data_IF_500081050946
#
_entry.id   IF_500081050946
#
_cell.length_a   1.000
_cell.length_b   1.000
_cell.length_c   1.000
_cell.angle_alpha   90.00
_cell.angle_beta   90.00
_cell.angle_gamma   90.00
#
_symmetry.space_group_name_H-M   'P 1'
#
loop_
_entity.id
_entity.type
_entity.pdbx_description
1 polymer ?
#
# COMPACT_ATOMS: atom_id res chain seq x y z
N UNK A 1 19.33 14.57 -2.88
CA UNK A 1 18.35 14.63 -2.79
C UNK A 1 17.41 13.31 -3.80
N UNK A 2 16.62 12.29 -3.40
CA UNK A 2 16.29 11.52 -4.21
C UNK A 2 15.07 12.01 -5.04
N UNK A 3 15.24 12.31 -6.32
CA UNK A 3 14.28 13.12 -7.17
C UNK A 3 13.65 11.36 -7.69
N UNK A 4 12.26 11.06 -6.56
CA UNK A 4 11.27 10.54 -7.04
C UNK A 4 10.95 11.12 -8.45
N UNK A 5 11.25 9.86 -9.70
CA UNK A 5 10.45 10.05 -10.76
C UNK A 5 8.88 9.39 -10.93
N UNK A 6 7.47 10.23 -11.63
CA UNK A 6 6.75 9.43 -11.74
C UNK A 6 7.00 8.18 -12.91
N UNK A 7 6.69 7.30 -12.10
CA UNK A 7 6.84 5.94 -13.11
C UNK A 7 5.69 5.45 -13.73
N UNK A 8 5.97 5.09 -15.01
CA UNK A 8 4.49 4.10 -15.53
C UNK A 8 4.44 2.76 -15.28
N UNK A 9 3.25 1.98 -14.55
CA UNK A 9 3.28 0.94 -13.98
C UNK A 9 1.65 0.74 -14.55
N UNK A 10 1.73 -1.12 -14.62
CA UNK A 10 0.31 -1.56 -15.18
C UNK A 10 -0.54 -1.63 -14.10
N UNK A 11 -1.63 -1.11 -14.17
CA UNK A 11 -3.29 -1.27 -13.57
C UNK A 11 -3.63 -2.39 -12.32
N UNK A 12 -3.27 -3.51 -13.07
CA UNK A 12 -3.34 -4.67 -12.54
C UNK A 12 -2.30 -4.84 -11.22
N UNK A 13 -1.18 -4.99 -11.94
CA UNK A 13 -0.37 -4.63 -10.58
C UNK A 13 -0.51 -3.83 -9.84
N UNK A 14 -0.48 -2.74 -9.84
CA UNK A 14 -0.86 -1.55 -8.44
C UNK A 14 -2.08 -2.16 -7.84
N UNK A 15 -3.39 -2.91 -8.70
CA UNK A 15 -4.19 -3.39 -7.41
C UNK A 15 -4.49 -4.43 -6.92
N UNK A 16 -3.11 -5.39 -7.17
CA UNK A 16 -2.48 -6.17 -6.07
C UNK A 16 -1.71 -5.93 -5.01
N UNK A 17 -1.02 -4.75 -5.39
CA UNK A 17 0.33 -4.24 -4.41
C UNK A 17 -1.05 -3.26 -3.15
N UNK A 18 -2.30 -3.07 -3.74
CA UNK A 18 -3.43 -2.27 -2.39
C UNK A 18 -3.73 -3.36 -1.95
N UNK A 19 -4.17 -4.56 -2.52
CA UNK A 19 -4.90 -5.68 -1.91
C UNK A 19 -3.44 -6.11 -0.63
N UNK A 20 -2.41 -6.20 -0.98
CA UNK A 20 -1.58 -6.81 -0.13
C UNK A 20 -1.17 -6.00 1.07
N UNK A 21 -1.28 -4.40 0.39
CA UNK A 21 -1.25 -3.41 1.57
C UNK A 21 -2.12 -2.87 2.58
N UNK A 22 -3.28 -3.75 2.08
CA UNK A 22 -4.80 -3.29 2.67
C UNK A 22 -4.59 -4.72 4.12
N UNK A 23 -4.35 -5.84 3.44
CA UNK A 23 -3.77 -6.70 5.05
C UNK A 23 -3.10 -6.57 5.56
N UNK A 24 -1.66 -5.43 5.65
CA UNK A 24 -1.30 -5.21 6.44
C UNK A 24 -1.33 -4.00 6.96
N UNK A 25 -2.79 -3.19 6.69
CA UNK A 25 -2.67 -1.81 7.49
C UNK A 25 -3.30 -2.06 8.76
N UNK A 26 -3.81 -3.09 9.24
CA UNK A 26 -4.31 -2.96 10.49
C UNK A 26 -2.85 -3.34 11.03
N UNK A 27 -1.92 -3.64 11.01
CA UNK A 27 -0.32 -3.09 11.57
C UNK A 27 0.53 -1.96 11.65
N UNK A 28 -0.42 -1.21 10.69
CA UNK A 28 0.57 -0.11 10.37
C UNK A 28 -0.32 1.42 10.36
N UNK A 29 -1.18 2.08 11.26
CA UNK A 29 -1.89 3.14 11.88
C UNK A 29 -2.30 3.94 11.41
N UNK A 30 -1.40 4.88 10.62
CA UNK A 30 -0.74 5.89 10.15
C UNK A 30 -1.00 5.85 7.99
N UNK A 31 -0.67 4.55 7.84
CA UNK A 31 -0.47 4.29 6.64
C UNK A 31 -1.52 4.45 5.36
N UNK A 32 -2.90 4.40 6.23
CA UNK A 32 -4.43 4.80 4.99
C UNK A 32 -4.44 5.91 4.16
N UNK A 33 -3.93 7.16 4.65
CA UNK A 33 -4.12 8.15 3.41
C UNK A 33 -3.51 8.18 2.16
N UNK A 34 -1.86 7.25 2.39
CA UNK A 34 -1.68 7.61 0.56
C UNK A 34 -1.89 5.97 -0.21
N UNK A 35 -2.17 5.30 0.76
CA UNK A 35 -3.26 3.98 -0.03
C UNK A 35 -4.70 4.29 -0.62
N UNK A 36 -5.25 5.14 -0.38
CA UNK A 36 -6.57 6.28 -1.03
C UNK A 36 -6.07 6.86 -1.81
N UNK A 37 -4.90 7.69 -1.97
CA UNK A 37 -4.05 8.10 -3.09
C UNK A 37 -3.84 7.78 -4.75
N UNK A 38 -3.03 6.29 -4.06
CA UNK A 38 -3.07 4.99 -5.08
C UNK A 38 -3.75 4.87 -5.83
N UNK A 39 -5.24 4.17 -4.74
CA UNK A 39 -6.61 3.71 -5.20
C UNK A 39 -7.11 4.82 -6.13
N UNK A 40 -7.69 5.55 -5.79
CA UNK A 40 -8.18 7.09 -6.20
C UNK A 40 -7.09 7.24 -7.98
N UNK A 41 -5.83 7.43 -8.03
CA UNK A 41 -5.51 7.11 -9.20
C UNK A 41 -5.73 6.19 -10.27
N UNK A 42 -4.86 5.04 -9.79
CA UNK A 42 -5.64 3.93 -10.09
C UNK A 42 -7.25 3.97 -10.78
N UNK A 43 -7.98 4.21 -9.62
CA UNK A 43 -9.68 4.04 -10.30
C UNK A 43 -9.74 5.27 -11.74
N UNK A 44 -9.26 6.23 -11.74
CA UNK A 44 -9.08 7.65 -12.72
C UNK A 44 -8.67 6.47 -14.00
N UNK A 45 -7.47 6.28 -13.65
CA UNK A 45 -6.34 5.35 -14.85
C UNK A 45 -7.42 3.77 -15.33
N UNK A 46 -7.98 3.37 -14.23
CA UNK A 46 -8.82 2.46 -14.88
C UNK A 46 -10.09 2.83 -16.40
N UNK A 47 -10.54 3.76 -15.73
CA UNK A 47 -11.64 4.78 -16.59
C UNK A 47 -10.89 5.27 -17.61
N UNK A 48 -9.79 5.98 -17.81
CA UNK A 48 -9.52 6.45 -19.07
C UNK A 48 -8.56 4.82 -19.84
N UNK A 49 -8.28 4.22 -19.36
CA UNK A 49 -7.21 3.16 -19.59
C UNK A 49 -7.27 1.81 -20.14
N UNK A 50 -8.56 1.76 -19.02
CA UNK A 50 -8.91 0.35 -19.28
C UNK A 50 -8.27 -0.37 -18.09
N UNK A 51 -8.57 -2.21 -17.70
CA UNK A 51 -7.92 -2.73 -16.14
C UNK A 51 -6.51 -2.95 -17.10
N UNK A 52 -6.33 -3.64 -18.07
CA UNK A 52 -5.19 -4.20 -18.89
C UNK A 52 -4.17 -2.61 -18.64
N UNK A 53 -4.53 -1.28 -19.04
CA UNK A 53 -3.66 -0.02 -19.16
C UNK A 53 -2.76 -0.06 -18.04
N UNK A 54 -2.14 1.36 -18.46
CA UNK A 54 -0.77 1.39 -17.53
C UNK A 54 -1.26 3.03 -16.97
N UNK A 55 -0.59 3.05 -15.60
CA UNK A 55 -0.91 4.57 -15.02
C UNK A 55 -0.04 5.51 -14.55
N UNK A 56 0.39 6.25 -14.32
CA UNK A 56 1.45 7.34 -13.76
C UNK A 56 1.36 7.11 -12.40
N UNK A 57 2.37 6.39 -11.56
CA UNK A 57 2.43 6.52 -10.22
C UNK A 57 2.00 7.92 -9.47
N UNK A 58 1.51 8.29 -8.18
CA UNK A 58 1.49 9.18 -8.06
C UNK A 58 2.17 9.28 -6.93
N UNK A 59 3.47 10.49 -6.99
CA UNK A 59 5.02 10.60 -6.04
C UNK A 59 4.94 10.31 -4.78
N UNK A 60 4.06 11.24 -4.24
CA UNK A 60 3.54 11.40 -2.74
C UNK A 60 3.06 9.72 -2.04
N UNK A 61 2.74 8.74 -3.35
CA UNK A 61 2.42 7.54 -2.48
C UNK A 61 4.06 6.55 -2.77
N UNK A 62 4.51 6.98 -3.62
CA UNK A 62 6.13 6.43 -3.58
C UNK A 62 7.09 6.53 -2.49
N UNK A 63 6.84 7.67 -2.16
CA UNK A 63 7.77 7.98 -0.56
C UNK A 63 6.81 7.34 0.68
N UNK A 64 5.79 6.76 0.34
CA UNK A 64 5.38 5.83 1.55
C UNK A 64 5.22 4.54 1.57
N UNK A 65 5.39 4.09 0.09
CA UNK A 65 5.90 2.76 -0.43
C UNK A 65 7.10 2.35 0.15
N UNK A 66 8.03 3.13 -0.25
CA UNK A 66 9.32 3.44 0.83
C UNK A 66 9.37 2.98 2.29
N UNK A 67 8.74 4.34 2.49
CA UNK A 67 8.66 3.99 3.97
C UNK A 67 8.20 2.70 4.77
N UNK A 68 7.07 2.47 3.89
CA UNK A 68 6.34 0.75 4.11
C UNK A 68 7.50 -0.37 4.24
N UNK A 69 8.06 -0.34 2.84
CA UNK A 69 9.33 -1.19 3.08
C UNK A 69 10.09 -1.02 3.96
N UNK A 70 10.80 0.00 4.65
CA UNK A 70 11.27 0.24 5.31
C UNK A 70 10.86 -0.45 7.04
N UNK A 71 9.19 -0.19 6.96
CA UNK A 71 8.19 -0.89 7.90
C UNK A 71 8.66 -2.05 8.48
N UNK A 72 7.98 -2.75 7.02
CA UNK A 72 8.09 -3.91 7.10
C UNK A 72 9.61 -5.00 7.35
N UNK A 73 10.39 -4.27 6.92
CA UNK A 73 11.51 -4.75 6.98
C UNK A 73 12.22 -4.70 8.71
N UNK A 74 11.75 -4.09 8.96
CA UNK A 74 11.56 -3.44 10.62
C UNK A 74 10.84 -4.50 11.27
N UNK A 75 9.70 -4.68 10.66
CA UNK A 75 8.82 -5.74 11.95
C UNK A 75 9.13 -6.92 12.13
N UNK A 76 9.19 -7.05 13.88
CA UNK A 76 9.37 -8.16 14.05
C UNK A 76 8.18 -8.73 14.13
N UNK A 77 7.57 -10.25 14.46
CA UNK A 77 7.10 -11.06 14.91
C UNK A 77 6.31 -10.59 15.37
N UNK A 78 5.02 -9.65 15.33
CA UNK A 78 4.15 -9.53 16.45
C UNK A 78 3.43 -11.32 17.21
N UNK A 79 3.32 -11.46 18.35
CA UNK A 79 3.40 -12.31 19.11
C UNK A 79 1.79 -12.43 19.22
N UNK A 80 0.84 -12.68 18.96
CA UNK A 80 -0.70 -12.72 19.56
C UNK A 80 -0.81 -13.33 20.69
N UNK A 81 -0.24 -12.97 21.49
CA UNK A 81 -1.04 -13.22 22.80
C UNK A 81 -2.48 -13.44 22.56
N UNK A 82 -3.15 -14.61 22.55
CA UNK A 82 -4.17 -14.72 22.90
C UNK A 82 -4.22 -14.44 24.63
N UNK A 83 -4.72 -13.74 25.06
CA UNK A 83 -5.73 -14.05 26.66
C UNK A 83 -6.69 -14.69 26.55
N UNK A 84 -6.48 -16.18 26.61
CA UNK A 84 -7.19 -17.36 26.98
C UNK A 84 -7.72 -16.73 28.57
N UNK A 85 -8.92 -16.09 28.56
CA UNK A 85 -9.29 -15.86 29.80
C UNK A 85 -9.32 -17.06 30.43
N UNK A 86 -8.55 -17.75 31.58
CA UNK A 86 -8.69 -19.10 32.67
C UNK A 86 -10.14 -17.85 33.19
N UNK A 87 -11.46 -19.07 32.90
CA UNK A 87 -12.44 -18.96 33.34
C UNK A 87 -12.14 -20.09 34.43
N UNK A 88 -12.23 -19.58 35.84
CA UNK A 88 -12.04 -20.15 37.13
C UNK A 88 -13.92 -20.09 37.45
#
# INVERSE_FOLDING_TARGET
MNTQRHKIIKIKETAALIGRLNFLRTQFRKSSFHLMLIDSAKTRAVKTQGWTGMMVSPLEALKELYWWIKKIAENKKQQIQDPIPLVT
#
